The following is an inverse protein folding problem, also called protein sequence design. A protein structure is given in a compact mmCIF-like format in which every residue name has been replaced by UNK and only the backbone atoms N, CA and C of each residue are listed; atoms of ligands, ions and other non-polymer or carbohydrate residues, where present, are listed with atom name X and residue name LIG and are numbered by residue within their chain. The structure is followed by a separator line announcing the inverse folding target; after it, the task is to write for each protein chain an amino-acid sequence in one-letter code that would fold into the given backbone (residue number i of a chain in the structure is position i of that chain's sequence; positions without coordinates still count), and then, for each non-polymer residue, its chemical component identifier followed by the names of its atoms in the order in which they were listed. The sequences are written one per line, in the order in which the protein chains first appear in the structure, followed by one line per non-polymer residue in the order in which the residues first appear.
data_IF_883049462758
#
_entry.id   IF_883049462758
#
_cell.length_a   1.000
_cell.length_b   1.000
_cell.length_c   1.000
_cell.angle_alpha   90.00
_cell.angle_beta   90.00
_cell.angle_gamma   90.00
#
_symmetry.space_group_name_H-M   'P 1'
#
loop_
_entity.id
_entity.type
_entity.pdbx_description
1 polymer ?
#
# COMPACT_ATOMS: atom_id res chain seq x y z
N UNK A 1 9.13 -3.61 13.50
CA UNK A 1 8.19 -2.40 14.29
C UNK A 1 8.11 -1.42 13.22
N UNK A 2 6.68 -1.36 12.73
CA UNK A 2 6.68 0.06 11.67
C UNK A 2 7.57 1.05 11.60
N UNK A 3 8.24 1.26 9.90
CA UNK A 3 9.19 2.17 9.94
C UNK A 3 8.24 3.89 10.54
N UNK A 4 6.56 3.83 10.51
CA UNK A 4 5.69 5.06 10.60
C UNK A 4 6.35 4.94 12.53
N UNK A 5 6.10 4.04 13.26
CA UNK A 5 5.98 3.99 14.57
C UNK A 5 7.36 4.45 14.92
N UNK A 6 8.53 3.97 14.40
CA UNK A 6 10.06 4.69 14.21
C UNK A 6 10.33 5.93 14.04
N UNK A 7 9.28 6.44 13.61
CA UNK A 7 9.40 7.90 12.84
C UNK A 7 8.34 8.86 13.61
N UNK A 8 7.95 8.29 14.62
CA UNK A 8 7.01 9.05 15.83
C UNK A 8 5.80 9.37 15.14
N UNK A 9 5.31 8.56 14.42
CA UNK A 9 3.86 8.76 13.83
C UNK A 9 2.84 7.99 14.53
N UNK A 10 1.96 8.53 15.61
CA UNK A 10 0.93 8.41 16.24
C UNK A 10 -0.29 7.40 15.70
N UNK A 11 -1.07 6.42 16.66
CA UNK A 11 -2.15 5.96 15.99
C UNK A 11 -3.18 6.82 15.36
N UNK A 12 -3.30 7.73 16.51
CA UNK A 12 -4.13 8.69 15.69
C UNK A 12 -3.98 9.94 15.21
N UNK A 13 -2.53 9.79 14.19
CA UNK A 13 -2.68 10.46 12.87
C UNK A 13 -3.13 9.92 11.63
N UNK A 14 -3.68 8.94 12.30
CA UNK A 14 -4.09 8.16 11.21
C UNK A 14 -5.68 7.79 11.29
N UNK A 15 -6.03 7.66 12.88
CA UNK A 15 -7.22 6.80 13.35
C UNK A 15 -7.59 7.88 14.06
N UNK A 16 -9.49 7.92 13.74
CA UNK A 16 -10.07 8.95 15.00
C UNK A 16 -10.82 7.65 15.94
N UNK A 17 -9.62 8.32 17.12
CA UNK A 17 -9.85 7.14 18.50
C UNK A 17 -11.23 7.81 19.05
N UNK A 18 -12.50 8.59 18.80
CA UNK A 18 -13.63 9.17 18.88
C UNK A 18 -15.04 9.00 17.87
N UNK A 19 -14.21 7.85 17.31
CA UNK A 19 -15.84 7.52 16.42
C UNK A 19 -16.16 6.40 16.17
N UNK A 20 -16.17 6.20 18.03
CA UNK A 20 -16.62 5.18 18.38
C UNK A 20 -16.34 3.30 17.77
N UNK A 21 -16.81 2.16 17.64
CA UNK A 21 -15.97 0.52 17.65
C UNK A 21 -15.71 0.95 16.32
N UNK A 22 -15.83 1.62 15.65
CA UNK A 22 -15.23 1.41 14.10
C UNK A 22 -14.03 2.10 14.01
N UNK A 23 -13.11 2.30 14.56
CA UNK A 23 -11.33 2.38 14.33
C UNK A 23 -10.89 2.22 12.67
N UNK A 24 -11.35 1.78 12.40
CA UNK A 24 -10.88 1.48 10.68
C UNK A 24 -10.98 2.79 9.94
N UNK A 25 -10.18 2.96 9.12
CA UNK A 25 -10.35 4.07 8.14
C UNK A 25 -10.88 3.67 7.31
N UNK A 26 -12.24 4.42 6.44
CA UNK A 26 -12.25 4.01 5.28
C UNK A 26 -11.52 4.24 4.31
N UNK A 27 -11.35 3.01 3.61
CA UNK A 27 -10.76 2.87 2.29
C UNK A 27 -10.52 4.31 1.21
N UNK A 28 -11.66 4.58 1.08
CA UNK A 28 -11.77 6.00 0.42
C UNK A 28 -11.29 6.85 0.73
N UNK A 29 -10.63 7.35 1.59
CA UNK A 29 -9.95 8.59 2.56
C UNK A 29 -8.23 8.11 2.60
N UNK A 30 -7.92 7.00 2.36
CA UNK A 30 -6.81 6.37 2.81
C UNK A 30 -5.80 7.27 1.55
N UNK A 31 -5.90 7.11 0.54
CA UNK A 31 -4.83 8.14 -0.57
C UNK A 31 -4.61 9.68 0.06
N UNK A 32 -5.52 10.45 0.37
CA UNK A 32 -5.28 11.69 0.63
C UNK A 32 -4.51 11.47 2.16
N UNK A 33 -5.07 10.57 2.88
CA UNK A 33 -3.90 10.81 4.50
C UNK A 33 -2.39 10.30 4.24
N UNK A 34 -2.41 9.04 3.30
CA UNK A 34 -1.40 9.04 2.92
C UNK A 34 -0.18 10.08 2.13
N UNK A 35 -0.80 10.55 1.49
CA UNK A 35 -0.38 11.56 0.65
C UNK A 35 -0.07 13.20 1.51
N UNK A 36 -0.35 13.27 2.01
CA UNK A 36 -0.28 14.41 3.35
C UNK A 36 1.31 14.25 3.89
N UNK A 37 1.52 12.66 3.88
CA UNK A 37 3.64 12.50 4.18
C UNK A 37 3.92 11.85 2.66
N UNK A 38 3.49 11.08 1.99
CA UNK A 38 4.41 10.28 0.97
C UNK A 38 3.62 11.39 -0.46
N UNK A 39 4.57 12.77 -0.62
CA UNK A 39 4.21 13.74 -1.35
C UNK A 39 5.15 13.34 -2.95
N UNK A 40 5.91 12.19 -3.12
CA UNK A 40 6.91 11.76 -4.23
C UNK A 40 5.53 10.71 -4.73
N UNK A 41 5.16 10.06 -4.04
CA UNK A 41 3.95 8.70 -4.25
C UNK A 41 3.00 9.36 -4.95
N UNK A 42 2.36 10.86 -4.13
CA UNK A 42 1.60 11.72 -4.51
C UNK A 42 1.35 12.28 -6.17
N UNK A 43 2.65 12.61 -6.45
CA UNK A 43 3.15 12.72 -7.64
C UNK A 43 3.16 11.71 -8.43
N UNK A 44 3.86 10.78 -8.61
CA UNK A 44 3.87 9.78 -9.18
C UNK A 44 2.42 8.86 -9.64
N UNK A 45 1.29 9.19 -8.54
CA UNK A 45 -0.31 8.84 -8.98
C UNK A 45 -0.79 10.05 -9.84
N UNK A 46 -0.23 10.58 -10.20
CA UNK A 46 -0.63 11.90 -11.06
C UNK A 46 -0.29 11.53 -12.42
N UNK A 47 0.85 10.73 -12.89
CA UNK A 47 1.61 10.45 -13.75
C UNK A 47 0.43 9.58 -14.73
N UNK A 48 0.08 9.82 -15.98
CA UNK A 48 -0.57 8.92 -17.25
C UNK A 48 -1.01 7.22 -16.37
N UNK A 49 0.54 6.91 -16.35
CA UNK A 49 0.55 5.13 -15.93
C UNK A 49 0.52 4.97 -14.62
N UNK A 50 -0.52 4.48 -14.52
CA UNK A 50 -0.59 4.31 -12.92
C UNK A 50 -1.54 3.57 -12.26
N UNK A 51 -1.50 2.91 -11.06
CA UNK A 51 -2.85 2.13 -10.81
C UNK A 51 -4.01 2.96 -10.01
N UNK A 52 -5.30 2.97 -10.29
CA UNK A 52 -6.30 3.94 -10.03
C UNK A 52 -6.47 4.06 -8.51
N UNK A 53 -5.51 4.54 -8.00
CA UNK A 53 -5.46 5.05 -6.52
C UNK A 53 -6.62 6.28 -5.95
N UNK A 54 -6.05 7.30 -7.06
CA UNK A 54 -6.99 8.39 -6.91
C UNK A 54 -9.00 8.66 -7.35
N UNK A 55 -9.15 7.19 -8.44
CA UNK A 55 -10.40 7.23 -8.34
C UNK A 55 -10.38 5.99 -7.21
N UNK A 56 -10.40 5.63 -6.48
CA UNK A 56 -10.57 4.98 -5.26
C UNK A 56 -10.85 3.52 -5.76
N UNK A 57 -10.30 2.98 -6.68
CA UNK A 57 -10.67 1.24 -7.18
C UNK A 57 -9.37 0.77 -6.90
N UNK A 58 -8.34 0.80 -6.21
CA UNK A 58 -7.45 0.24 -5.12
C UNK A 58 -6.89 1.67 -4.19
N UNK A 59 -6.69 1.15 -2.86
CA UNK A 59 -5.83 1.95 -2.12
C UNK A 59 -4.03 1.04 -1.36
N UNK A 60 -3.77 2.01 -0.85
CA UNK A 60 -2.36 1.54 -0.80
C UNK A 60 -2.30 0.60 -0.16
N UNK A 61 -3.18 0.64 0.82
CA UNK A 61 -3.29 -1.14 1.82
C UNK A 61 -3.61 -2.02 0.74
N UNK A 62 -4.08 -2.44 -0.18
CA UNK A 62 -4.58 -3.34 -0.59
C UNK A 62 -3.15 -3.99 -1.28
N UNK A 63 -1.87 -3.13 -1.62
CA UNK A 63 -0.24 -3.69 -1.20
C UNK A 63 0.60 -3.46 -0.07
N UNK A 64 0.35 -2.89 0.34
CA UNK A 64 1.08 -1.79 2.07
C UNK A 64 0.18 -2.56 3.01
N UNK A 65 1.16 -2.76 4.36
CA UNK A 65 0.64 -2.78 5.40
C UNK A 65 1.40 -1.80 6.46
N UNK A 66 1.00 -0.63 6.74
CA UNK A 66 1.10 0.52 7.25
C UNK A 66 1.45 0.39 9.23
N UNK A 67 0.95 -0.64 9.24
CA UNK A 67 1.14 -1.47 10.63
C UNK A 67 2.90 -1.84 10.50
N UNK A 68 2.94 -2.48 9.69
CA UNK A 68 4.45 -2.71 9.22
C UNK A 68 4.61 -4.36 8.92
N UNK A 69 5.17 -5.15 7.85
CA UNK A 69 5.63 -6.24 7.91
C UNK A 69 7.16 -6.80 8.26
N UNK A 70 7.59 -7.85 7.97
CA UNK A 70 9.16 -8.07 7.85
C UNK A 70 8.86 -8.38 6.13
N UNK A 71 8.18 -8.13 5.04
CA UNK A 71 8.31 -7.98 3.69
C UNK A 71 8.78 -6.56 3.16
N UNK A 72 9.81 -6.89 2.08
CA UNK A 72 10.28 -6.13 1.26
C UNK A 72 9.07 -4.58 1.40
N UNK A 73 9.65 -3.35 1.44
CA UNK A 73 8.82 -1.84 1.50
C UNK A 73 7.46 -1.99 2.01
N UNK A 74 7.38 -2.93 2.98
CA UNK A 74 6.18 -3.53 4.14
C UNK A 74 5.05 -3.35 3.20
N UNK A 75 5.15 -4.49 2.20
CA UNK A 75 4.05 -5.37 1.55
C UNK A 75 3.26 -6.15 2.23
N UNK A 76 2.25 -6.86 1.96
CA UNK A 76 0.76 -7.69 2.44
C UNK A 76 1.50 -9.15 2.77
N UNK A 77 1.95 -8.85 1.18
CA UNK A 77 2.40 -10.44 0.74
C UNK A 77 4.12 -10.39 0.65
N UNK A 78 4.99 -11.53 1.06
CA UNK A 78 5.91 -11.97 1.47
C UNK A 78 6.70 -11.50 0.12
N UNK A 79 6.33 -11.46 -1.10
CA UNK A 79 7.23 -10.70 -1.98
C UNK A 79 6.20 -9.74 -3.24
N UNK A 80 6.95 -9.47 -3.69
CA UNK A 80 6.74 -8.67 -4.81
C UNK A 80 6.15 -9.08 -5.82
N UNK A 81 6.47 -10.39 -6.71
CA UNK A 81 5.63 -11.04 -7.35
C UNK A 81 4.25 -11.42 -6.91
N UNK A 82 4.18 -11.84 -5.54
CA UNK A 82 3.19 -12.76 -5.07
C UNK A 82 2.14 -11.15 -4.88
N UNK A 83 2.66 -10.19 -4.56
CA UNK A 83 1.75 -9.13 -4.35
C UNK A 83 0.93 -8.70 -5.66
N UNK A 84 1.77 -8.60 -6.64
CA UNK A 84 1.10 -8.32 -7.97
C UNK A 84 0.34 -9.19 -8.42
N UNK A 85 0.30 -10.42 -8.29
CA UNK A 85 -0.16 -11.51 -8.55
C UNK A 85 -1.72 -11.89 -7.85
N UNK A 86 -2.09 -11.11 -7.42
CA UNK A 86 -3.19 -10.99 -6.11
C UNK A 86 -4.34 -10.35 -6.94
N UNK A 87 -4.07 -9.72 -8.15
CA UNK A 87 -5.22 -8.96 -9.06
C UNK A 87 -4.31 -9.22 -10.30
N UNK A 88 -3.45 -9.65 -10.80
CA UNK A 88 -2.92 -9.71 -11.82
C UNK A 88 -2.10 -11.22 -12.17
N UNK A 89 -3.20 -11.98 -11.64
CA UNK A 89 -3.14 -13.66 -11.63
C UNK A 89 -2.49 -14.53 -13.34
N UNK A 90 -2.93 -13.62 -13.97
CA UNK A 90 -2.39 -13.89 -15.33
C UNK A 90 -0.66 -13.73 -15.82
N UNK A 91 -0.13 -13.11 -14.82
CA UNK A 91 1.39 -12.76 -14.81
C UNK A 91 2.17 -13.73 -13.41
N UNK A 92 1.65 -14.67 -12.72
CA UNK A 92 1.73 -15.25 -11.47
C UNK A 92 2.87 -16.59 -12.70
N UNK A 93 2.97 -17.10 -13.40
CA UNK A 93 3.44 -18.00 -14.10
C UNK A 93 3.14 -19.58 -13.44
N UNK A 94 3.99 -20.33 -13.84
CA UNK A 94 5.44 -20.45 -14.67
C UNK A 94 5.35 -20.27 -15.82
N UNK A 95 6.02 -18.91 -16.63
CA UNK A 95 6.65 -18.97 -17.67
C UNK A 95 7.73 -19.62 -18.50
N UNK A 96 7.55 -20.36 -19.64
CA UNK A 96 9.36 -20.52 -20.27
C UNK A 96 10.18 -20.02 -20.18
N UNK A 97 9.61 -18.17 -20.11
CA UNK A 97 11.20 -17.34 -19.79
C UNK A 97 10.06 -15.86 -18.21
N UNK A 98 10.96 -16.06 -17.73
CA UNK A 98 10.32 -15.27 -16.29
C UNK A 98 10.90 -14.02 -16.77
N UNK A 99 10.59 -12.87 -16.17
CA UNK A 99 11.10 -11.89 -15.51
C UNK A 99 12.32 -12.01 -14.65
N UNK A 100 13.21 -11.18 -14.18
CA UNK A 100 14.52 -11.07 -13.59
C UNK A 100 13.56 -10.90 -12.22
N UNK A 101 13.74 -12.16 -11.34
CA UNK A 101 13.60 -11.46 -10.13
C UNK A 101 14.16 -10.58 -9.68
N UNK A 102 13.78 -9.35 -9.11
CA UNK A 102 14.78 -8.80 -8.18
C UNK A 102 14.21 -8.55 -6.89
N UNK A 103 14.77 -9.63 -6.27
CA UNK A 103 14.99 -9.82 -5.06
C UNK A 103 15.63 -8.64 -3.77
#
# INVERSE_FOLDING_TARGET
ASPHAMNDVSCNDCHDVHHGPDLIVSPGNTAEMCFQCHQEEAAQFNMPSRHPVREGKIYCTDCHDPHGTTSYLMFRKETLKATCAQCHMEKSGPFVYEHADNT
#
